data_IF_760375000411
#
_entry.id   IF_760375000411
#
_cell.length_a   1.000
_cell.length_b   1.000
_cell.length_c   1.000
_cell.angle_alpha   90.00
_cell.angle_beta   90.00
_cell.angle_gamma   90.00
#
_symmetry.space_group_name_H-M   'P 1'
#
loop_
_entity.id
_entity.type
_entity.pdbx_description
1 polymer ?
#
# COMPACT_ATOMS: atom_id res chain seq x y z
N UNK A 1 7.69 22.99 -15.10
CA UNK A 1 7.59 21.63 -13.70
C UNK A 1 8.50 22.30 -12.94
N UNK A 2 7.73 21.57 -11.71
CA UNK A 2 8.62 22.07 -10.55
C UNK A 2 10.19 21.08 -10.40
N UNK A 3 11.20 21.56 -9.54
CA UNK A 3 12.04 20.75 -9.48
C UNK A 3 12.54 19.91 -8.83
N UNK A 4 11.55 20.46 -7.64
CA UNK A 4 11.53 19.22 -6.45
C UNK A 4 10.16 18.55 -6.01
N UNK A 5 9.75 17.90 -5.63
CA UNK A 5 8.34 17.50 -4.79
C UNK A 5 8.52 16.67 -3.76
N UNK A 6 8.22 17.13 -2.78
CA UNK A 6 8.14 16.38 -1.40
C UNK A 6 7.01 14.89 -1.34
N UNK A 7 7.43 14.10 -1.49
CA UNK A 7 6.39 12.88 -1.20
C UNK A 7 6.67 12.41 0.57
N UNK A 8 5.68 13.21 1.87
CA UNK A 8 5.62 13.14 2.76
C UNK A 8 5.74 11.84 3.63
N UNK A 9 6.40 11.49 4.34
CA UNK A 9 5.71 10.25 5.28
C UNK A 9 5.54 10.95 6.81
N UNK A 10 4.67 9.91 7.18
CA UNK A 10 4.46 10.32 8.88
C UNK A 10 5.45 10.70 9.70
N UNK A 11 6.77 10.58 9.33
CA UNK A 11 8.00 10.70 10.18
C UNK A 11 9.32 11.50 8.85
N UNK A 12 9.41 12.41 9.12
CA UNK A 12 10.57 13.74 8.74
C UNK A 12 11.76 12.69 8.24
N UNK A 13 12.15 11.77 9.25
CA UNK A 13 13.24 10.44 8.22
C UNK A 13 12.98 9.65 7.48
N UNK A 14 11.75 9.91 6.81
CA UNK A 14 11.30 8.90 5.78
C UNK A 14 10.50 10.08 4.48
N UNK A 15 10.80 11.20 4.73
CA UNK A 15 10.60 11.92 3.57
C UNK A 15 11.18 11.52 1.79
N UNK A 16 10.68 11.57 1.17
CA UNK A 16 11.15 11.47 -0.04
C UNK A 16 11.20 12.61 -1.10
N UNK A 17 12.47 13.23 -1.60
CA UNK A 17 12.49 14.47 -2.18
C UNK A 17 12.75 14.00 -4.00
N UNK A 18 11.69 14.33 -4.27
CA UNK A 18 11.65 13.98 -5.89
C UNK A 18 12.70 14.77 -6.64
N UNK A 19 13.76 14.60 -6.89
CA UNK A 19 14.24 15.72 -7.41
C UNK A 19 15.34 15.15 -8.21
N UNK A 20 16.66 16.27 -9.23
CA UNK A 20 17.01 15.34 -10.10
C UNK A 20 17.31 13.98 -10.45
N UNK A 21 18.19 13.53 -9.81
CA UNK A 21 18.14 11.85 -10.52
C UNK A 21 18.19 10.51 -9.61
N UNK A 22 17.60 11.63 -8.41
CA UNK A 22 16.81 10.00 -6.92
C UNK A 22 15.98 9.60 -7.66
N UNK A 23 16.31 7.94 -7.27
CA UNK A 23 15.44 6.87 -7.56
C UNK A 23 14.25 6.60 -6.20
N UNK A 24 13.48 6.19 -6.20
CA UNK A 24 12.68 5.44 -4.89
C UNK A 24 12.23 4.28 -5.45
N UNK A 25 12.34 3.28 -4.60
CA UNK A 25 11.27 2.09 -4.85
C UNK A 25 10.17 2.24 -3.93
N UNK A 26 8.96 1.65 -4.73
CA UNK A 26 7.63 1.58 -3.86
C UNK A 26 7.19 0.13 -4.20
N UNK A 27 6.20 -0.02 -3.41
CA UNK A 27 5.14 -0.99 -3.63
C UNK A 27 4.40 -1.09 -4.12
N UNK A 28 3.38 -1.59 -5.25
CA UNK A 28 2.34 -1.59 -6.37
C UNK A 28 1.57 -2.71 -6.79
N UNK A 29 0.88 -2.54 -7.37
CA UNK A 29 -0.74 -3.30 -7.54
C UNK A 29 -1.72 -3.43 -6.07
N UNK A 30 -2.12 -4.17 -6.35
CA UNK A 30 -3.69 -4.42 -5.56
C UNK A 30 -4.05 -5.82 -5.48
N UNK A 31 -3.75 -6.65 -5.42
CA UNK A 31 -3.94 -7.99 -5.47
C UNK A 31 -5.06 -8.51 -4.30
N UNK A 32 -6.58 -9.36 -4.85
CA UNK A 32 -6.76 -10.15 -3.77
C UNK A 32 -7.06 -11.20 -3.38
N UNK A 33 -5.85 -11.55 -3.40
CA UNK A 33 -5.33 -12.77 -3.12
C UNK A 33 -4.09 -12.88 -2.72
N UNK A 34 -4.12 -13.85 -1.77
CA UNK A 34 -2.88 -14.35 -0.85
C UNK A 34 -2.40 -15.80 -0.94
N UNK A 35 -0.89 -15.97 -1.18
CA UNK A 35 -0.43 -17.30 -0.80
C UNK A 35 0.37 -17.02 0.44
N UNK A 36 -0.22 -17.90 1.65
CA UNK A 36 0.74 -17.79 2.36
C UNK A 36 2.11 -18.94 2.12
N UNK A 37 3.36 -18.66 3.53
CA UNK A 37 4.14 -18.93 3.14
C UNK A 37 4.10 -20.52 3.81
N UNK A 38 4.51 -21.07 2.71
CA UNK A 38 4.55 -23.00 2.51
C UNK A 38 3.15 -22.97 2.34
N UNK A 39 1.96 -22.43 2.27
CA UNK A 39 1.24 -23.30 1.17
C UNK A 39 1.01 -23.09 0.22
N UNK A 40 0.38 -24.50 -0.52
CA UNK A 40 0.02 -24.57 -2.00
C UNK A 40 -1.21 -23.88 -2.44
N UNK A 41 -2.36 -23.48 -1.82
CA UNK A 41 -3.40 -23.07 -1.88
C UNK A 41 -3.63 -21.49 -1.84
N UNK A 42 -4.24 -20.61 -2.85
CA UNK A 42 -4.18 -19.40 -2.43
C UNK A 42 -5.89 -19.02 -1.98
N UNK A 43 -6.06 -18.32 -1.17
CA UNK A 43 -7.16 -17.76 -0.29
C UNK A 43 -7.27 -16.53 -0.81
N UNK A 44 -8.28 -15.65 -0.37
CA UNK A 44 -8.64 -14.58 -0.38
C UNK A 44 -8.13 -13.95 0.49
N UNK A 45 -7.71 -12.50 0.29
CA UNK A 45 -7.24 -11.54 1.12
C UNK A 45 -7.99 -10.88 1.98
N UNK A 46 -7.83 -10.55 3.47
CA UNK A 46 -8.29 -10.21 4.39
C UNK A 46 -7.40 -8.84 5.15
N UNK A 47 -8.60 -8.10 5.64
CA UNK A 47 -8.05 -6.70 5.94
C UNK A 47 -6.62 -6.48 7.01
N UNK A 48 -6.49 -8.08 7.62
CA UNK A 48 -5.44 -8.31 8.57
C UNK A 48 -4.40 -7.95 7.57
N UNK A 49 -4.13 -9.20 6.45
CA UNK A 49 -3.23 -9.33 5.61
C UNK A 49 -2.48 -7.93 4.65
N UNK A 50 -3.15 -7.00 4.79
CA UNK A 50 -2.74 -5.32 4.23
C UNK A 50 -2.03 -5.28 5.40
N UNK A 51 -2.43 -5.15 6.83
CA UNK A 51 -1.72 -4.47 7.88
C UNK A 51 -0.93 -5.78 8.18
N UNK A 52 -0.28 -6.56 8.03
CA UNK A 52 0.90 -7.37 7.80
C UNK A 52 2.17 -6.91 6.58
N UNK A 53 1.23 -6.93 5.40
CA UNK A 53 2.54 -6.67 4.56
C UNK A 53 2.79 -5.46 4.60
N UNK A 54 1.94 -4.20 4.93
CA UNK A 54 2.31 -2.92 5.09
C UNK A 54 4.08 -2.92 6.50
N UNK A 55 3.67 -3.93 7.20
CA UNK A 55 4.60 -3.98 7.97
C UNK A 55 5.81 -4.51 7.80
N UNK A 56 5.57 -5.43 6.96
CA UNK A 56 6.63 -6.15 5.60
C UNK A 56 7.88 -5.08 5.38
N UNK A 57 6.72 -4.87 4.48
CA UNK A 57 7.41 -3.27 3.50
C UNK A 57 8.14 -2.22 4.24
N UNK A 58 7.46 -1.65 5.01
CA UNK A 58 8.34 -0.78 6.49
C UNK A 58 9.21 -0.86 6.61
N UNK A 59 9.41 -2.28 6.78
CA UNK A 59 10.85 -3.52 7.96
C UNK A 59 11.76 -3.45 6.88
N UNK A 60 11.19 -2.94 5.51
CA UNK A 60 12.74 -3.30 4.01
C UNK A 60 13.29 -2.04 3.74
N UNK A 61 14.67 -2.20 4.16
CA UNK A 61 15.65 -0.76 3.62
C UNK A 61 15.18 -0.04 2.62
N UNK A 62 15.08 -1.23 1.36
CA UNK A 62 14.62 -0.79 -0.25
C UNK A 62 13.23 -0.08 -0.55
N UNK A 63 12.58 -0.22 0.37
CA UNK A 63 10.70 0.44 -0.17
C UNK A 63 11.19 1.84 0.71
N UNK A 64 10.86 2.92 -0.25
CA UNK A 64 10.74 4.49 0.28
C UNK A 64 9.57 4.78 0.35
N UNK A 65 8.79 4.15 -0.24
CA UNK A 65 7.24 4.34 0.02
C UNK A 65 6.54 3.49 -0.35
N UNK A 66 4.84 3.08 0.47
CA UNK A 66 4.20 2.48 0.00
C UNK A 66 2.91 2.89 -0.80
N UNK A 67 2.67 1.91 -1.72
CA UNK A 67 1.83 2.23 -2.81
C UNK A 67 0.32 1.11 -2.17
N UNK A 68 -0.58 1.56 -1.84
CA UNK A 68 -1.47 0.44 -1.51
C UNK A 68 -1.45 -1.04 -1.58
N UNK A 69 -0.77 -2.08 -1.31
CA UNK A 69 -0.50 -2.92 -1.57
C UNK A 69 -1.08 -4.32 -1.89
N UNK A 70 -2.48 -4.08 -0.99
CA UNK A 70 -3.35 -5.36 -1.25
C UNK A 70 -4.99 -4.68 -1.00
N UNK A 71 -5.93 -5.27 -2.14
CA UNK A 71 -7.10 -5.12 -1.81
C UNK A 71 -8.20 -6.10 -1.09
N UNK A 72 -8.33 -5.68 0.15
CA UNK A 72 -9.19 -7.05 1.40
C UNK A 72 -10.60 -7.36 0.41
N UNK A 73 -10.79 -8.45 0.96
CA UNK A 73 -12.57 -8.77 0.50
C UNK A 73 -12.90 -9.29 1.79
N UNK A 74 -13.28 -8.73 2.82
CA UNK A 74 -13.75 -9.04 3.79
C UNK A 74 -14.48 -7.54 4.32
N UNK A 75 -14.31 -7.09 3.74
CA UNK A 75 -15.03 -5.12 4.21
C UNK A 75 -15.38 -5.02 2.97
N UNK A 76 -16.85 -4.32 3.31
CA UNK A 76 -17.52 -3.42 2.52
C UNK A 76 -16.92 -2.31 1.75
N UNK A 77 -17.38 -2.60 0.59
CA UNK A 77 -16.54 -2.26 -1.08
C UNK A 77 -16.62 -0.23 -0.47
N UNK A 78 -17.55 -0.06 -0.16
CA UNK A 78 -17.67 1.48 0.28
C UNK A 78 -16.80 1.91 1.60
N UNK A 79 -16.69 0.92 2.06
CA UNK A 79 -15.58 1.23 3.52
C UNK A 79 -13.90 0.99 2.66
N UNK A 80 -13.59 -0.20 1.51
CA UNK A 80 -12.19 -0.18 1.05
C UNK A 80 -11.47 0.88 1.29
N UNK A 81 -11.58 2.53 0.30
CA UNK A 81 -10.67 3.27 0.36
C UNK A 81 -10.62 3.54 1.72
N UNK A 82 -11.35 4.23 2.67
CA UNK A 82 -10.82 4.45 4.18
C UNK A 82 -10.11 2.99 4.61
N UNK A 83 -10.65 1.76 4.62
CA UNK A 83 -9.79 1.02 5.28
C UNK A 83 -8.37 0.75 5.10
N UNK A 84 -8.56 0.83 3.79
CA UNK A 84 -6.68 0.49 3.03
C UNK A 84 -6.12 2.21 3.54
N UNK A 85 -6.65 3.06 3.39
CA UNK A 85 -5.59 3.80 3.67
C UNK A 85 -5.21 4.00 5.36
N UNK A 86 -6.28 3.72 6.11
CA UNK A 86 -6.04 3.54 8.30
C UNK A 86 -4.83 2.71 8.20
N UNK A 87 -5.30 1.25 7.34
CA UNK A 87 -4.47 0.20 7.90
C UNK A 87 -2.62 0.72 7.07
N UNK A 88 -2.31 1.33 6.09
CA UNK A 88 -1.49 1.55 5.37
C UNK A 88 -0.90 2.88 6.64
N UNK A 89 -1.29 3.71 6.58
CA UNK A 89 -0.37 4.79 7.40
C UNK A 89 -0.95 4.91 8.92
N UNK A 90 -1.28 3.74 9.80
CA UNK A 90 -1.28 3.03 10.92
C UNK A 90 -0.20 1.89 11.01
N UNK A 91 0.57 1.67 9.83
CA UNK A 91 1.52 0.40 10.19
C UNK A 91 2.78 0.57 9.25
N UNK A 92 2.74 2.05 8.82
CA UNK A 92 4.47 2.45 8.28
C UNK A 92 4.72 4.16 8.95
N UNK A 93 5.49 4.99 8.83
CA UNK A 93 5.95 6.05 8.49
C UNK A 93 6.16 6.81 7.43
N UNK A 94 6.34 5.69 6.22
CA UNK A 94 6.66 5.77 5.10
C UNK A 94 5.54 6.75 4.28
N UNK A 95 5.70 7.80 3.28
CA UNK A 95 4.81 7.70 2.11
C UNK A 95 3.75 6.65 1.97
N UNK A 96 2.47 7.13 2.17
CA UNK A 96 1.81 5.89 1.43
C UNK A 96 0.48 6.81 0.43
N UNK A 97 0.85 6.43 -0.70
CA UNK A 97 0.31 6.35 -1.90
C UNK A 97 -1.05 5.66 -1.69
N UNK A 98 -2.27 6.11 -2.20
CA UNK A 98 -3.50 5.57 -2.38
C UNK A 98 -3.60 5.21 -3.89
N UNK A 99 -4.22 4.49 -4.24
CA UNK A 99 -4.74 3.57 -5.85
C UNK A 99 -6.18 4.14 -5.64
N UNK A 100 -6.55 4.49 -7.26
CA UNK A 100 -8.44 4.29 -7.31
C UNK A 100 -8.53 3.00 -7.38
N UNK A 101 -9.78 2.80 -6.66
CA UNK A 101 -10.75 1.49 -6.99
C UNK A 101 -11.66 1.34 -7.98
N UNK A 102 -11.46 0.71 -8.87
CA UNK A 102 -13.14 1.17 -9.22
C UNK A 102 -14.05 0.29 -8.88
N UNK A 103 -14.97 1.00 -8.77
CA UNK A 103 -16.42 0.22 -7.72
C UNK A 103 -16.79 -0.67 -8.72
N UNK A 104 -16.91 -2.19 -8.42
CA UNK A 104 -17.53 -2.76 -8.98
C UNK A 104 -18.77 -2.63 -9.41
N UNK A 105 -19.41 -2.34 -10.92
CA UNK A 105 -20.68 -2.51 -10.99
C UNK A 105 -21.26 -3.70 -11.20
N UNK A 106 -22.31 -3.38 -10.13
CA UNK A 106 -22.90 -5.22 -9.93
C UNK A 106 -23.63 -5.85 -10.74
N UNK A 107 -23.07 -7.07 -11.55
CA UNK A 107 -23.67 -7.45 -12.36
C UNK A 107 -23.25 -7.32 -13.80
N UNK A 108 -22.54 -8.08 -13.94
CA UNK A 108 -21.56 -9.03 -15.35
C UNK A 108 -20.70 -9.94 -15.53
#
# INVERSE_FOLDING_TARGET
MPSSVLLAGGDSAQDNFLEEKRVFAGSGGSPTQVLDPGEARIRTALQADLSDFVRVLDSLEFFDFIVNPLLPTDIPEEEVPIQRFFASLNNTTKHVMGGWVPSRTPGR
#
